data_IF_473516951060
#
_entry.id   IF_473516951060
#
_cell.length_a   1.000
_cell.length_b   1.000
_cell.length_c   1.000
_cell.angle_alpha   90.00
_cell.angle_beta   90.00
_cell.angle_gamma   90.00
#
_symmetry.space_group_name_H-M   'P 1'
#
loop_
_entity.id
_entity.type
_entity.pdbx_description
1 polymer ?
#
# COMPACT_ATOMS: atom_id res chain seq x y z
N UNK A 1 78.53 7.94 29.27
CA UNK A 1 77.21 6.90 29.90
C UNK A 1 75.96 8.00 30.19
N UNK A 2 74.89 7.48 29.82
CA UNK A 2 73.59 7.92 29.22
C UNK A 2 72.62 7.94 30.25
N UNK A 3 71.99 8.39 31.29
CA UNK A 3 70.77 8.31 32.20
C UNK A 3 69.80 7.73 31.32
N UNK A 4 69.41 6.50 31.99
CA UNK A 4 68.35 5.89 31.22
C UNK A 4 67.06 6.54 32.27
N UNK A 5 66.06 7.30 31.52
CA UNK A 5 64.96 7.71 31.61
C UNK A 5 64.39 6.77 32.62
N UNK A 6 64.17 6.64 33.96
CA UNK A 6 62.99 6.18 34.78
C UNK A 6 61.71 6.77 34.64
N UNK A 7 60.80 6.31 33.56
CA UNK A 7 59.40 6.66 33.56
C UNK A 7 58.95 6.21 34.69
N UNK A 8 58.56 7.30 35.60
CA UNK A 8 57.71 7.10 36.71
C UNK A 8 56.48 6.67 36.67
N UNK A 9 56.29 5.41 36.89
CA UNK A 9 54.67 5.28 36.37
C UNK A 9 54.13 5.89 37.40
N UNK A 10 53.32 6.88 37.30
CA UNK A 10 52.03 7.34 37.80
C UNK A 10 51.00 6.83 37.31
N UNK A 11 51.16 5.98 38.18
CA UNK A 11 49.53 5.02 38.99
C UNK A 11 49.01 6.37 39.53
N UNK A 12 48.23 6.87 38.74
CA UNK A 12 46.70 7.40 39.49
C UNK A 12 46.28 6.40 40.28
N UNK A 13 46.10 6.50 41.44
CA UNK A 13 45.39 5.33 41.82
C UNK A 13 43.93 5.71 41.49
N UNK A 14 43.06 4.91 40.58
CA UNK A 14 42.17 4.82 40.04
C UNK A 14 40.82 4.09 40.99
N UNK A 15 39.89 4.69 41.32
CA UNK A 15 39.01 3.58 41.99
C UNK A 15 38.48 2.65 41.31
N UNK A 16 38.20 1.35 41.95
CA UNK A 16 37.55 0.06 41.20
C UNK A 16 36.78 0.40 40.32
N UNK A 17 35.96 1.51 40.55
CA UNK A 17 34.75 2.12 39.44
C UNK A 17 35.29 2.57 38.28
N UNK A 18 36.10 3.68 38.60
CA UNK A 18 36.86 3.90 37.89
C UNK A 18 37.45 3.00 36.35
N UNK A 19 38.40 2.25 37.25
CA UNK A 19 39.08 1.12 36.23
C UNK A 19 38.18 0.22 35.38
N UNK A 20 37.03 0.10 35.53
CA UNK A 20 35.64 -0.41 35.01
C UNK A 20 35.47 -0.49 34.29
N UNK A 21 34.67 1.24 34.32
CA UNK A 21 34.52 1.81 33.18
C UNK A 21 35.58 2.26 32.08
N UNK A 22 37.09 2.41 32.66
CA UNK A 22 38.29 2.41 31.75
C UNK A 22 38.28 1.29 30.69
N UNK A 23 38.19 0.29 30.97
CA UNK A 23 37.91 -1.54 30.50
C UNK A 23 36.76 -1.61 29.81
N UNK A 24 35.50 -0.78 29.94
CA UNK A 24 34.58 -1.21 29.21
C UNK A 24 34.20 0.31 28.60
N UNK A 25 34.87 1.39 28.74
CA UNK A 25 35.07 2.64 28.21
C UNK A 25 33.65 3.19 27.82
N UNK A 26 32.46 2.88 29.09
CA UNK A 26 31.57 3.27 29.51
C UNK A 26 31.37 3.78 31.01
N UNK A 27 30.32 4.84 30.95
CA UNK A 27 30.31 5.20 32.50
C UNK A 27 29.20 4.69 32.94
N UNK A 28 29.42 4.30 34.11
CA UNK A 28 27.62 4.06 34.97
C UNK A 28 26.63 5.06 35.21
N UNK A 29 25.82 4.35 34.97
CA UNK A 29 24.45 5.44 34.89
C UNK A 29 23.88 5.43 35.94
N UNK A 30 23.17 6.50 36.62
CA UNK A 30 22.69 6.64 38.02
C UNK A 30 21.54 5.78 38.19
N UNK A 31 20.93 5.77 37.02
CA UNK A 31 19.34 5.06 36.88
C UNK A 31 19.28 4.13 35.74
N UNK A 32 18.87 2.94 36.43
CA UNK A 32 18.58 1.85 34.97
C UNK A 32 17.32 1.82 35.22
N UNK A 33 16.69 2.27 33.84
CA UNK A 33 15.53 2.45 33.32
C UNK A 33 14.87 0.67 32.63
N UNK A 34 14.46 -0.32 33.22
CA UNK A 34 14.35 -1.76 32.72
C UNK A 34 13.10 -1.37 32.63
N UNK A 35 12.55 -2.15 31.29
CA UNK A 35 11.45 -2.16 30.44
C UNK A 35 11.08 -3.61 30.68
N UNK A 36 9.68 -3.53 30.97
CA UNK A 36 9.30 -5.10 30.56
C UNK A 36 9.17 -5.61 29.28
N UNK A 37 9.25 -7.13 29.32
CA UNK A 37 9.48 -7.59 27.79
C UNK A 37 8.65 -7.49 26.75
N UNK A 38 8.99 -7.43 25.82
CA UNK A 38 7.44 -7.25 24.44
C UNK A 38 6.82 -8.48 24.53
N UNK A 39 5.59 -8.01 25.03
CA UNK A 39 4.50 -9.20 25.18
C UNK A 39 4.69 -10.16 23.74
N UNK A 40 5.21 -11.64 23.75
CA UNK A 40 5.14 -12.41 22.81
C UNK A 40 3.47 -12.80 22.48
N UNK A 41 3.40 -12.89 21.15
CA UNK A 41 2.39 -13.31 20.00
C UNK A 41 2.40 -14.79 20.52
N UNK A 42 1.63 -15.79 21.27
CA UNK A 42 1.74 -17.38 21.24
C UNK A 42 0.60 -17.57 20.60
N UNK A 43 0.50 -18.72 20.82
CA UNK A 43 -0.76 -19.71 19.38
C UNK A 43 -2.06 -19.36 20.25
N UNK A 44 -2.46 -18.81 19.62
CA UNK A 44 -3.97 -18.42 19.87
C UNK A 44 -4.14 -17.09 20.44
N UNK A 45 -2.98 -16.27 20.53
CA UNK A 45 -2.69 -14.77 20.80
C UNK A 45 -3.34 -13.93 19.49
N UNK A 46 -4.15 -13.32 19.30
CA UNK A 46 -4.65 -12.77 18.41
C UNK A 46 -5.94 -12.74 17.56
N UNK A 47 -6.10 -12.09 16.47
CA UNK A 47 -7.11 -12.23 15.27
C UNK A 47 -6.77 -13.67 14.62
N UNK A 48 -7.86 -14.30 14.01
CA UNK A 48 -7.38 -15.47 13.66
C UNK A 48 -7.06 -15.17 12.11
N UNK A 49 -6.07 -15.83 11.45
CA UNK A 49 -5.77 -15.08 9.83
C UNK A 49 -6.90 -15.74 8.70
N UNK A 50 -7.77 -15.15 8.34
CA UNK A 50 -8.75 -15.51 7.42
C UNK A 50 -7.92 -15.84 5.99
N UNK A 51 -8.22 -17.24 5.65
CA UNK A 51 -8.14 -17.60 4.28
C UNK A 51 -8.70 -16.69 3.11
N UNK A 52 -7.53 -16.72 1.83
CA UNK A 52 -8.21 -15.63 1.03
C UNK A 52 -10.06 -16.23 0.42
N UNK A 53 -10.51 -17.77 0.56
CA UNK A 53 -11.96 -18.12 0.19
C UNK A 53 -12.75 -17.40 1.31
N UNK A 54 -12.23 -17.18 2.76
CA UNK A 54 -13.38 -16.88 3.47
C UNK A 54 -13.00 -14.91 3.68
N UNK A 55 -12.09 -14.25 3.17
CA UNK A 55 -12.42 -13.05 2.68
C UNK A 55 -13.36 -12.67 1.62
N UNK A 56 -12.89 -13.66 0.32
CA UNK A 56 -13.78 -13.71 -0.76
C UNK A 56 -15.72 -13.50 -0.22
N UNK A 57 -15.77 -14.68 0.24
CA UNK A 57 -17.00 -14.74 0.91
C UNK A 57 -17.71 -13.67 1.35
N UNK A 58 -16.46 -13.49 2.47
CA UNK A 58 -17.19 -11.83 3.15
C UNK A 58 -17.54 -10.63 2.57
N UNK A 59 -16.58 -10.74 1.37
CA UNK A 59 -16.38 -9.46 0.46
C UNK A 59 -18.16 -10.08 -0.45
N UNK A 60 -18.32 -11.24 -0.89
CA UNK A 60 -19.42 -11.33 -1.45
C UNK A 60 -20.73 -11.27 -0.68
N UNK A 61 -20.81 -11.55 0.07
CA UNK A 61 -21.54 -11.05 1.01
C UNK A 61 -22.52 -9.73 1.16
N UNK A 62 -21.67 -8.70 0.93
CA UNK A 62 -21.71 -7.51 1.36
C UNK A 62 -22.88 -6.98 -0.30
N UNK A 63 -24.02 -6.25 0.05
CA UNK A 63 -24.46 -5.85 -1.10
C UNK A 63 -24.03 -5.03 -1.99
N UNK A 64 -24.47 -5.21 -3.56
CA UNK A 64 -23.79 -4.60 -4.31
C UNK A 64 -24.27 -3.26 -4.52
N UNK A 65 -23.87 -2.35 -4.86
CA UNK A 65 -24.38 -0.82 -5.33
C UNK A 65 -23.93 -0.73 -6.65
N UNK A 66 -24.87 0.39 -7.01
CA UNK A 66 -24.58 1.45 -8.37
C UNK A 66 -23.58 2.19 -7.84
N UNK A 67 -22.27 2.15 -8.48
CA UNK A 67 -21.44 3.17 -8.68
C UNK A 67 -21.59 4.29 -9.35
N UNK A 68 -21.19 5.70 -8.58
CA UNK A 68 -21.57 6.79 -9.40
C UNK A 68 -20.66 7.54 -10.43
N UNK A 69 -19.71 6.18 -10.84
CA UNK A 69 -18.34 6.78 -11.88
C UNK A 69 -19.10 5.99 -13.12
N UNK A 70 -18.71 4.25 -13.16
CA UNK A 70 -19.00 3.63 -14.40
C UNK A 70 -20.95 3.50 -14.52
N UNK A 71 -21.48 3.94 -13.30
CA UNK A 71 -23.03 3.70 -13.42
C UNK A 71 -23.52 1.77 -13.37
N UNK A 72 -22.45 1.42 -12.78
CA UNK A 72 -23.27 -0.27 -13.01
C UNK A 72 -22.76 -0.89 -11.13
N UNK A 73 -24.06 -1.60 -11.45
CA UNK A 73 -24.30 -2.34 -9.48
C UNK A 73 -22.77 -3.32 -9.32
N UNK A 74 -21.67 -2.90 -8.90
CA UNK A 74 -20.65 -3.43 -8.08
C UNK A 74 -20.20 -3.63 -6.70
N UNK A 75 -19.48 -3.95 -6.15
CA UNK A 75 -18.99 -3.51 -4.94
C UNK A 75 -18.07 -2.68 -4.71
N UNK A 76 -17.86 -1.86 -6.12
CA UNK A 76 -16.52 -0.73 -5.82
C UNK A 76 -17.24 0.77 -5.58
N UNK A 77 -17.30 2.00 -5.32
CA UNK A 77 -17.58 2.97 -5.53
C UNK A 77 -16.88 3.75 -6.41
N UNK A 78 -17.19 5.17 -6.75
CA UNK A 78 -16.67 6.11 -7.24
C UNK A 78 -14.78 6.36 -7.13
N UNK A 79 -14.86 6.63 -5.76
CA UNK A 79 -13.14 6.24 -5.52
C UNK A 79 -12.10 5.28 -5.83
N UNK A 80 -12.97 3.72 -5.35
CA UNK A 80 -12.39 2.50 -6.35
C UNK A 80 -12.74 2.11 -7.34
N UNK A 81 -13.27 3.08 -7.95
CA UNK A 81 -13.87 2.54 -9.71
C UNK A 81 -12.62 2.21 -10.15
N UNK A 82 -13.02 0.60 -10.73
CA UNK A 82 -11.59 0.58 -11.96
C UNK A 82 -11.74 0.83 -13.67
N UNK A 83 -12.55 1.76 -13.74
CA UNK A 83 -12.83 2.71 -15.11
C UNK A 83 -13.14 4.09 -14.65
N UNK A 84 -12.06 4.61 -14.00
CA UNK A 84 -12.57 5.68 -13.28
C UNK A 84 -12.73 7.39 -14.50
N UNK A 85 -12.93 6.55 -15.55
CA UNK A 85 -12.97 7.72 -16.74
C UNK A 85 -14.29 7.33 -17.66
N UNK A 86 -15.12 5.99 -17.10
CA UNK A 86 -15.97 5.59 -17.71
C UNK A 86 -17.12 6.53 -18.07
N UNK A 87 -17.36 8.13 -17.48
CA UNK A 87 -18.36 8.99 -17.57
C UNK A 87 -18.42 9.83 -18.66
N UNK A 88 -16.70 9.55 -19.25
CA UNK A 88 -16.99 10.39 -21.06
C UNK A 88 -17.52 9.61 -21.29
N UNK A 89 -19.08 10.15 -22.59
CA UNK A 89 -19.19 9.39 -23.74
C UNK A 89 -18.34 9.30 -24.67
N UNK A 90 -18.12 8.10 -25.20
CA UNK A 90 -17.14 8.52 -26.82
C UNK A 90 -18.09 9.93 -27.25
N UNK A 91 -16.94 10.35 -27.71
CA UNK A 91 -17.40 11.36 -28.88
C UNK A 91 -18.42 10.94 -30.06
N UNK A 92 -19.34 11.70 -29.65
CA UNK A 92 -20.66 10.75 -31.20
C UNK A 92 -19.73 11.30 -32.81
N UNK A 93 -20.04 10.36 -33.40
CA UNK A 93 -19.83 11.00 -34.74
C UNK A 93 -20.83 11.96 -34.93
N UNK A 94 -19.76 12.84 -35.71
CA UNK A 94 -20.77 14.10 -36.12
C UNK A 94 -21.63 13.80 -37.33
N UNK A 95 -23.13 13.53 -37.15
CA UNK A 95 -23.54 13.52 -38.66
C UNK A 95 -23.61 14.75 -39.47
N UNK A 96 -23.26 13.67 -40.54
CA UNK A 96 -23.08 15.14 -42.00
C UNK A 96 -24.06 14.34 -42.71
N UNK A 97 -25.11 15.39 -42.46
CA UNK A 97 -25.87 16.25 -43.25
C UNK A 97 -25.27 16.92 -44.16
N UNK A 98 -25.33 15.98 -45.27
CA UNK A 98 -24.91 16.75 -46.79
C UNK A 98 -26.02 15.92 -47.61
N UNK A 99 -27.10 16.21 -48.27
CA UNK A 99 -27.93 15.89 -49.18
C UNK A 99 -27.14 15.67 -50.30
N UNK A 100 -27.32 14.28 -50.99
CA UNK A 100 -27.37 14.27 -52.58
C UNK A 100 -28.55 13.63 -52.82
N UNK A 101 -29.71 13.46 -53.37
CA UNK A 101 -31.09 13.77 -54.13
C UNK A 101 -30.14 12.63 -55.42
N UNK A 102 -30.53 11.52 -55.77
CA UNK A 102 -30.57 11.15 -57.05
C UNK A 102 -31.71 10.44 -56.91
N UNK A 103 -32.68 10.95 -57.54
CA UNK A 103 -33.88 10.52 -58.41
C UNK A 103 -33.18 9.22 -59.31
N UNK A 104 -33.77 8.38 -59.82
CA UNK A 104 -33.75 7.82 -60.90
C UNK A 104 -34.71 6.92 -61.26
N UNK A 105 -35.49 7.13 -62.00
CA UNK A 105 -36.84 6.76 -62.27
C UNK A 105 -36.63 5.17 -62.81
N UNK A 106 -37.39 3.92 -62.94
CA UNK A 106 -38.36 3.20 -63.64
C UNK A 106 -37.62 2.03 -64.33
N UNK A 107 -37.72 1.00 -64.20
CA UNK A 107 -39.13 0.40 -64.73
C UNK A 107 -39.49 -1.00 -64.04
N UNK A 108 -41.05 -0.90 -63.88
CA UNK A 108 -41.83 -1.62 -63.85
C UNK A 108 -42.16 -2.97 -64.92
N UNK A 109 -41.58 -4.10 -65.31
CA UNK A 109 -42.00 -4.78 -65.97
C UNK A 109 -42.75 -6.30 -65.29
N UNK A 110 -43.93 -5.65 -65.71
CA UNK A 110 -45.36 -6.77 -65.43
C UNK A 110 -45.38 -7.82 -66.58
N UNK A 111 -45.42 -9.00 -66.62
CA UNK A 111 -46.05 -10.00 -67.46
C UNK A 111 -45.36 -11.49 -66.68
N UNK A 112 -46.80 -11.61 -65.68
CA UNK A 112 -47.70 -12.96 -65.97
C UNK A 112 -46.75 -14.33 -66.18
N UNK A 113 -47.41 -15.07 -65.27
CA UNK A 113 -48.00 -16.78 -65.52
C UNK A 113 -46.72 -17.76 -65.12
#
# INVERSE_FOLDING_TARGET
>A
MSPTCRLKKLVMELTKEQEIEQLLGCSAVDEIKIFPPKEAKNKGSGKKMLSSKTLAVAKAAKPKRLCGNCKQMAHHDKRNCPNPFAQRPPPMPKSSSDADDNDEEVEEDDDSE
#
